data_IF_897980242695
#
_entry.id   IF_897980242695
#
_cell.length_a   1.000
_cell.length_b   1.000
_cell.length_c   1.000
_cell.angle_alpha   90.00
_cell.angle_beta   90.00
_cell.angle_gamma   90.00
#
_symmetry.space_group_name_H-M   'P 1'
#
loop_
_entity.id
_entity.type
_entity.pdbx_description
1 polymer ?
#
# COMPACT_ATOMS: atom_id res chain seq x y z
N UNK A 1 -20.93 -9.00 4.76
CA UNK A 1 -19.65 -9.51 3.80
C UNK A 1 -19.77 -11.44 3.83
N UNK A 2 -19.89 -12.44 2.80
CA UNK A 2 -19.42 -13.43 3.08
C UNK A 2 -18.78 -14.49 3.33
N UNK A 3 -18.54 -15.88 3.80
CA UNK A 3 -17.29 -16.14 4.18
C UNK A 3 -16.68 -16.56 3.78
N UNK A 4 -16.43 -16.84 2.18
CA UNK A 4 -15.82 -16.55 0.95
C UNK A 4 -14.86 -15.56 0.69
N UNK A 5 -15.65 -14.35 0.91
CA UNK A 5 -15.23 -12.84 0.51
C UNK A 5 -14.01 -12.68 1.29
N UNK A 6 -14.29 -12.98 3.41
CA UNK A 6 -13.72 -12.66 3.77
C UNK A 6 -12.03 -13.93 3.64
N UNK A 7 -12.13 -15.06 3.14
CA UNK A 7 -11.56 -15.69 3.30
C UNK A 7 -10.23 -15.21 1.71
N UNK A 8 -11.14 -15.07 1.06
CA UNK A 8 -10.46 -14.29 -0.27
C UNK A 8 -9.65 -13.33 0.01
N UNK A 9 -10.10 -12.21 0.92
CA UNK A 9 -9.32 -10.84 1.89
C UNK A 9 -7.90 -11.50 2.16
N UNK A 10 -7.82 -11.96 2.90
CA UNK A 10 -7.13 -12.92 3.92
C UNK A 10 -6.04 -13.38 3.05
N UNK A 11 -6.15 -14.02 1.81
CA UNK A 11 -5.59 -15.06 1.13
C UNK A 11 -4.44 -13.90 0.45
N UNK A 12 -5.58 -12.57 -0.61
CA UNK A 12 -4.77 -11.12 -1.12
C UNK A 12 -3.80 -11.03 -0.20
N UNK A 13 -3.69 -10.89 0.91
CA UNK A 13 -3.49 -9.99 1.92
C UNK A 13 -1.87 -10.57 2.28
N UNK A 14 -2.12 -12.06 2.56
CA UNK A 14 -0.94 -12.83 2.29
C UNK A 14 0.23 -13.25 1.59
N UNK A 15 -0.63 -13.16 0.25
CA UNK A 15 -0.05 -13.23 -0.98
C UNK A 15 1.09 -12.31 -1.38
N UNK A 16 0.12 -10.80 -1.17
CA UNK A 16 1.14 -9.67 -1.16
C UNK A 16 2.25 -8.93 -0.08
N UNK A 17 1.81 -9.74 0.69
CA UNK A 17 2.92 -9.70 1.95
C UNK A 17 4.12 -10.57 1.34
N UNK A 18 3.59 -11.49 0.73
CA UNK A 18 4.99 -12.70 0.20
C UNK A 18 5.93 -12.22 -0.43
N UNK A 19 4.92 -11.29 -1.66
CA UNK A 19 5.79 -10.88 -2.82
C UNK A 19 6.74 -9.48 -1.87
N UNK A 20 6.23 -8.77 -1.32
CA UNK A 20 6.74 -7.90 -0.77
C UNK A 20 8.16 -8.47 0.16
N UNK A 21 7.57 -9.47 1.02
CA UNK A 21 8.90 -9.88 1.29
C UNK A 21 10.43 -10.32 0.35
N UNK A 22 9.77 -10.77 -0.44
CA UNK A 22 10.56 -11.24 -1.75
C UNK A 22 11.71 -10.23 -2.34
N UNK A 23 11.11 -9.19 -2.41
CA UNK A 23 11.49 -7.80 -2.58
C UNK A 23 12.36 -7.25 -1.63
N UNK A 24 12.27 -7.96 -0.27
CA UNK A 24 13.48 -7.95 0.84
C UNK A 24 12.62 -6.57 1.51
N UNK A 25 11.55 -6.71 1.96
CA UNK A 25 10.67 -5.72 2.69
C UNK A 25 9.64 -6.88 3.78
N UNK A 26 9.91 -6.38 5.24
CA UNK A 26 9.81 -6.92 6.12
C UNK A 26 7.81 -7.25 6.81
N UNK A 27 7.29 -7.60 5.35
CA UNK A 27 6.03 -7.07 5.20
C UNK A 27 4.61 -8.32 5.76
N UNK A 28 3.77 -8.23 6.61
CA UNK A 28 3.28 -9.44 7.02
C UNK A 28 1.65 -8.78 7.44
N UNK A 29 0.74 -8.91 7.04
CA UNK A 29 -0.63 -9.16 6.89
C UNK A 29 -1.13 -8.41 8.65
N UNK A 30 -1.47 -6.89 8.35
CA UNK A 30 -2.34 -6.61 9.46
C UNK A 30 -3.30 -7.06 10.56
N UNK A 31 -3.23 -7.54 11.80
CA UNK A 31 -4.25 -7.70 12.76
C UNK A 31 -5.14 -6.91 12.74
N UNK A 32 -6.31 -6.46 12.19
CA UNK A 32 -7.43 -6.14 12.64
C UNK A 32 -8.16 -6.64 13.81
N UNK A 33 -7.53 -6.55 14.72
CA UNK A 33 -8.00 -6.72 16.35
C UNK A 33 -8.89 -5.89 16.85
N UNK A 34 -10.37 -5.89 17.03
CA UNK A 34 -11.31 -5.63 17.63
C UNK A 34 -11.57 -3.58 17.40
N UNK A 35 -11.84 -3.55 16.11
CA UNK A 35 -12.99 -2.09 15.70
C UNK A 35 -12.47 -0.79 16.09
N UNK A 36 -11.25 -0.18 15.99
CA UNK A 36 -10.73 0.78 16.30
C UNK A 36 -9.26 0.64 15.89
N UNK A 37 -8.81 1.78 15.18
CA UNK A 37 -7.64 2.28 14.95
C UNK A 37 -7.04 2.20 13.72
N UNK A 38 -6.48 2.70 12.32
CA UNK A 38 -6.47 2.31 10.88
C UNK A 38 -5.52 1.72 10.61
N UNK A 39 -5.41 0.45 11.01
CA UNK A 39 -4.40 -0.55 10.46
C UNK A 39 -4.15 -0.97 9.16
N UNK A 40 -3.41 -0.59 8.35
CA UNK A 40 -3.18 -1.20 7.11
C UNK A 40 -3.52 -2.86 6.76
N UNK A 41 -3.78 -3.02 5.97
CA UNK A 41 -4.17 -4.56 5.79
C UNK A 41 -3.16 -5.33 5.23
N UNK A 42 -2.14 -4.76 4.84
CA UNK A 42 -0.68 -5.33 5.26
C UNK A 42 0.63 -4.26 6.11
N UNK A 43 1.18 -4.45 6.41
CA UNK A 43 2.00 -3.64 7.38
C UNK A 43 3.80 -4.14 6.76
N UNK A 44 4.96 -3.06 7.27
CA UNK A 44 6.03 -3.34 7.01
C UNK A 44 6.65 -2.97 5.70
N UNK A 45 6.32 -2.37 5.03
CA UNK A 45 6.87 -1.14 4.08
C UNK A 45 7.12 -0.22 4.33
N UNK A 46 8.24 0.48 4.40
CA UNK A 46 8.43 1.70 5.23
C UNK A 46 7.36 3.15 4.37
N UNK A 47 7.14 3.77 4.69
CA UNK A 47 5.96 4.81 4.48
C UNK A 47 5.30 4.61 3.15
N UNK A 48 4.34 3.62 3.59
CA UNK A 48 3.77 3.38 2.63
C UNK A 48 1.95 2.27 3.37
N UNK A 49 1.09 3.44 3.55
CA UNK A 49 -0.47 2.46 3.87
C UNK A 49 -0.54 1.86 2.85
N UNK A 50 -0.86 0.55 3.20
CA UNK A 50 -1.45 -0.36 2.25
C UNK A 50 -2.93 -1.14 2.49
N UNK A 51 -3.65 -0.19 0.97
CA UNK A 51 -5.27 -0.91 1.21
C UNK A 51 -5.25 -2.24 0.31
N UNK A 52 -5.29 -3.63 0.37
CA UNK A 52 -5.39 -4.70 -0.10
C UNK A 52 -6.73 -4.87 -0.66
N UNK A 53 -7.11 -4.89 -2.11
CA UNK A 53 -7.92 -5.45 -2.40
C UNK A 53 -7.77 -6.67 -4.13
N UNK A 54 -8.60 -7.97 -3.17
CA UNK A 54 -8.57 -8.70 -4.50
C UNK A 54 -9.80 -9.31 -4.81
N UNK A 55 -10.23 -8.32 -5.98
CA UNK A 55 -11.61 -8.07 -6.71
C UNK A 55 -11.38 -8.05 -8.22
N UNK A 56 -12.62 -8.97 -8.16
CA UNK A 56 -12.85 -9.03 -10.48
C UNK A 56 -13.07 -7.55 -10.52
N UNK A 57 -13.85 -6.34 -9.89
CA UNK A 57 -14.60 -5.25 -10.15
C UNK A 57 -14.26 -4.43 -9.05
N UNK A 58 -13.21 -3.40 -9.39
CA UNK A 58 -12.80 -2.78 -8.09
C UNK A 58 -13.14 -1.33 -8.39
N UNK A 59 -13.92 -0.52 -7.51
CA UNK A 59 -14.63 0.90 -7.18
C UNK A 59 -13.41 1.21 -6.47
N UNK A 60 -12.67 2.13 -7.76
CA UNK A 60 -11.23 2.39 -7.37
C UNK A 60 -11.52 4.28 -6.43
N UNK A 61 -12.23 4.93 -6.49
CA UNK A 61 -12.48 5.75 -5.97
C UNK A 61 -12.85 5.44 -3.93
N UNK A 62 -13.70 4.57 -4.06
CA UNK A 62 -14.07 4.05 -2.84
C UNK A 62 -12.89 3.55 -2.26
N UNK A 63 -12.06 2.83 -3.40
CA UNK A 63 -10.94 2.02 -2.26
C UNK A 63 -9.36 3.26 -2.09
N UNK A 64 -9.77 4.15 -2.91
CA UNK A 64 -8.45 5.16 -2.38
C UNK A 64 -9.30 6.61 -1.14
N UNK A 65 -10.30 6.74 -1.39
CA UNK A 65 -10.68 7.27 0.01
C UNK A 65 -10.95 6.65 1.19
N UNK A 66 -11.11 4.71 1.12
CA UNK A 66 -10.57 3.94 2.15
C UNK A 66 -9.25 4.07 2.89
N UNK A 67 -8.37 4.39 2.19
CA UNK A 67 -6.80 4.44 2.12
C UNK A 67 -6.41 5.37 2.99
N UNK A 68 -6.88 6.86 2.26
CA UNK A 68 -6.72 8.07 2.95
C UNK A 68 -7.37 8.00 3.98
N UNK A 69 -8.68 7.89 4.44
CA UNK A 69 -9.23 7.66 5.93
C UNK A 69 -8.53 6.81 6.84
N UNK A 70 -7.67 5.70 6.21
CA UNK A 70 -7.20 4.65 7.10
C UNK A 70 -5.68 4.81 7.97
N UNK A 71 -5.25 5.50 6.84
CA UNK A 71 -3.50 6.46 6.78
C UNK A 71 -3.59 7.95 7.76
N UNK A 72 -2.20 7.60 8.40
CA UNK A 72 -2.16 8.86 8.83
C UNK A 72 -1.38 10.00 8.62
N UNK A 73 -1.76 10.15 7.00
CA UNK A 73 -0.96 10.90 6.54
C UNK A 73 -1.28 12.16 6.73
N UNK A 74 -2.11 12.53 7.12
CA UNK A 74 -2.53 13.99 7.75
C UNK A 74 -1.29 14.70 8.74
N UNK A 75 -1.00 14.01 9.61
CA UNK A 75 -0.47 14.31 11.33
C UNK A 75 0.35 14.30 11.42
N UNK A 76 1.76 14.63 10.68
CA UNK A 76 2.90 14.92 11.32
C UNK A 76 3.92 15.29 10.04
N UNK A 77 4.32 16.27 10.05
CA UNK A 77 5.02 17.37 8.57
C UNK A 77 6.25 15.92 8.04
N UNK A 78 6.38 15.44 8.67
CA UNK A 78 7.74 14.11 8.17
C UNK A 78 7.46 12.89 8.19
N UNK A 79 6.02 12.62 8.16
CA UNK A 79 5.64 11.17 8.36
C UNK A 79 5.22 10.44 7.26
N UNK A 80 5.98 9.07 6.87
CA UNK A 80 5.66 8.32 6.05
C UNK A 80 4.45 7.25 5.98
N UNK A 81 3.35 7.56 5.60
CA UNK A 81 2.19 6.80 5.17
C UNK A 81 1.33 6.87 4.47
N UNK A 82 2.20 7.04 3.05
CA UNK A 82 1.15 7.56 1.64
C UNK A 82 0.09 6.23 1.84
N UNK A 83 -1.04 6.63 1.24
CA UNK A 83 -2.23 5.82 1.29
C UNK A 83 -2.20 5.15 -0.46
N UNK A 84 -1.99 4.14 -0.40
CA UNK A 84 -2.07 3.40 -1.38
C UNK A 84 -2.68 2.10 -1.66
N UNK A 85 -3.35 1.37 -2.86
CA UNK A 85 -4.30 0.28 -3.38
C UNK A 85 -3.29 -0.21 -3.76
N UNK A 86 -3.64 -1.37 -3.38
CA UNK A 86 -2.58 -2.85 -3.94
C UNK A 86 -4.05 -3.56 -4.43
N UNK A 87 -4.01 -3.70 -5.80
CA UNK A 87 -5.46 -4.21 -6.35
C UNK A 87 -4.65 -5.47 -7.47
N UNK A 88 -5.38 -6.96 -7.09
CA UNK A 88 -5.14 -7.79 -7.97
C UNK A 88 -7.00 -8.48 -8.42
N UNK A 89 -6.69 -8.79 -9.42
CA UNK A 89 -7.93 -9.69 -10.30
C UNK A 89 -7.14 -10.90 -10.36
N UNK A 90 -8.54 -12.04 -10.57
CA UNK A 90 -7.82 -13.46 -11.02
C UNK A 90 -6.67 -13.37 -12.41
N UNK A 91 -6.03 -14.21 -12.55
CA UNK A 91 -5.21 -14.28 -13.42
C UNK A 91 -4.53 -13.27 -14.31
N UNK A 92 -4.25 -11.77 -13.32
CA UNK A 92 -3.93 -10.69 -13.54
C UNK A 92 -2.52 -10.10 -12.23
N UNK A 93 -1.52 -9.81 -12.64
CA UNK A 93 -1.10 -9.21 -11.52
C UNK A 93 -1.20 -8.29 -10.67
N UNK A 94 -0.69 -7.77 -9.75
CA UNK A 94 -0.81 -6.76 -8.81
C UNK A 94 -0.54 -5.51 -9.88
N UNK A 95 -1.73 -4.35 -9.31
CA UNK A 95 -1.69 -3.01 -9.44
C UNK A 95 -1.01 -2.85 -8.09
N UNK A 96 -0.56 -1.12 -8.35
CA UNK A 96 -0.88 -0.21 -7.15
C UNK A 96 -0.99 1.17 -8.16
N UNK A 97 -1.93 1.79 -7.20
CA UNK A 97 -2.89 2.96 -7.00
C UNK A 97 -2.29 3.58 -6.22
N UNK A 98 -2.39 5.02 -6.55
CA UNK A 98 -1.87 6.24 -5.54
C UNK A 98 -2.83 7.15 -5.93
N UNK A 99 -2.93 8.14 -5.18
CA UNK A 99 -2.96 9.73 -5.74
C UNK A 99 -2.32 10.32 -6.53
N UNK A 100 -2.46 11.57 -7.15
CA UNK A 100 -1.28 12.06 -8.21
C UNK A 100 -0.26 12.59 -7.11
N UNK A 101 -0.75 13.65 -6.19
CA UNK A 101 0.12 14.26 -5.17
C UNK A 101 1.14 13.48 -4.47
N UNK A 102 0.62 12.11 -3.85
CA UNK A 102 1.59 11.34 -3.17
C UNK A 102 2.39 10.54 -4.04
N UNK A 103 2.16 10.22 -5.24
CA UNK A 103 3.09 9.79 -6.20
C UNK A 103 4.15 10.50 -6.74
N UNK A 104 3.96 12.20 -6.99
CA UNK A 104 4.93 13.16 -7.41
C UNK A 104 6.07 13.31 -6.01
N UNK A 105 5.47 12.64 -4.56
CA UNK A 105 6.58 12.54 -3.68
C UNK A 105 7.17 12.12 -3.83
N UNK A 106 6.98 10.48 -3.96
CA UNK A 106 7.89 9.52 -4.04
C UNK A 106 8.81 9.72 -5.78
N UNK A 107 7.93 9.96 -6.66
CA UNK A 107 9.16 10.70 -8.18
C UNK A 107 10.02 11.90 -7.61
N UNK A 108 9.26 12.80 -6.86
CA UNK A 108 10.78 13.73 -6.54
C UNK A 108 11.68 13.26 -5.29
N UNK A 109 11.46 12.25 -4.56
CA UNK A 109 12.59 11.70 -4.08
C UNK A 109 13.30 10.25 -4.71
N UNK A 110 12.87 9.85 -5.66
CA UNK A 110 13.70 9.08 -6.54
C UNK A 110 14.45 9.55 -7.79
N UNK A 111 13.80 11.15 -8.08
CA UNK A 111 14.34 12.04 -8.83
C UNK A 111 15.88 12.47 -7.85
N UNK A 112 15.84 12.65 -6.94
CA UNK A 112 16.79 13.37 -6.42
C UNK A 112 17.69 12.04 -5.70
N UNK A 113 17.61 11.45 -5.75
CA UNK A 113 18.48 10.47 -5.28
C UNK A 113 19.20 9.92 -6.62
N UNK A 114 18.54 10.04 -8.37
CA UNK A 114 19.39 10.10 -9.34
C UNK A 114 20.46 11.51 -9.06
N UNK A 115 20.03 12.21 -9.00
CA UNK A 115 21.11 13.78 -8.89
C UNK A 115 22.22 13.96 -7.82
N UNK A 116 21.75 13.31 -6.54
CA UNK A 116 22.47 12.99 -6.12
C UNK A 116 23.93 12.24 -6.48
N UNK A 117 23.27 10.71 -6.88
CA UNK A 117 24.34 9.62 -7.45
C UNK A 117 25.27 10.41 -8.34
N UNK A 118 24.50 11.31 -9.31
CA UNK A 118 24.89 11.84 -10.08
C UNK A 118 26.34 12.97 -9.98
N UNK A 119 26.30 13.31 -8.47
CA UNK A 119 27.14 14.04 -8.29
C UNK A 119 28.37 13.74 -7.25
N UNK A 120 28.17 12.25 -7.07
CA UNK A 120 29.08 11.71 -6.15
C UNK A 120 30.25 10.78 -6.93
N UNK A 121 30.00 10.42 -8.60
CA UNK A 121 30.66 10.08 -9.24
C UNK A 121 31.19 10.75 -10.06
N UNK A 122 32.04 11.77 -9.79
CA UNK A 122 33.36 12.38 -10.76
C UNK A 122 34.34 12.13 -9.76
#
# INVERSE_FOLDING_TARGET
>A
MGKAEREKGKRGERELAGILRDYGYPCRRGQQFSGANGDADVVGLPGIHIECKRVERLDLQGAVDQAVRDSDAESLPFDYDLPTVFHRKNDHGWLVTMRLEDWIELYREWQSGKELGCRTGS
#
